data_IF_332469467378
#
_entry.id   IF_332469467378
#
_cell.length_a   1.000
_cell.length_b   1.000
_cell.length_c   1.000
_cell.angle_alpha   90.00
_cell.angle_beta   90.00
_cell.angle_gamma   90.00
#
_symmetry.space_group_name_H-M   'P 1'
#
loop_
_entity.id
_entity.type
_entity.pdbx_description
1 polymer ?
#
# COMPACT_ATOMS: atom_id res chain seq x y z
N UNK A 1 -3.95 15.63 -3.75
CA UNK A 1 -3.12 15.68 -4.98
C UNK A 1 -1.92 14.74 -5.43
N UNK A 2 -1.91 14.07 -6.40
CA UNK A 2 -1.51 13.19 -7.00
C UNK A 2 0.06 13.73 -7.55
N UNK A 3 0.91 13.26 -7.03
CA UNK A 3 2.16 13.92 -7.15
C UNK A 3 3.65 12.43 -8.32
N UNK A 4 2.92 11.35 -7.72
CA UNK A 4 3.93 10.13 -8.23
C UNK A 4 3.31 9.33 -8.69
N UNK A 5 3.21 9.27 -10.36
CA UNK A 5 2.83 8.24 -10.88
C UNK A 5 4.15 7.35 -11.70
N UNK A 6 4.38 6.37 -11.08
CA UNK A 6 5.19 5.43 -12.16
C UNK A 6 4.95 5.50 -13.33
N UNK A 7 6.40 5.41 -13.61
CA UNK A 7 6.99 5.73 -15.30
C UNK A 7 6.56 3.81 -15.57
N UNK A 8 6.14 4.21 -17.21
CA UNK A 8 5.52 3.87 -17.72
C UNK A 8 3.94 3.01 -17.34
N UNK A 9 3.36 3.98 -15.93
CA UNK A 9 2.23 3.08 -15.67
C UNK A 9 0.96 3.09 -16.53
N UNK A 10 1.14 4.26 -17.48
CA UNK A 10 0.55 3.90 -19.16
C UNK A 10 0.13 2.82 -20.31
N UNK A 11 1.45 2.11 -19.95
CA UNK A 11 2.02 0.33 -20.62
C UNK A 11 1.29 -0.51 -19.92
N UNK A 12 1.05 -0.73 -18.78
CA UNK A 12 0.22 -1.34 -17.60
C UNK A 12 -1.25 -1.59 -18.46
N UNK A 13 -2.13 -2.27 -18.71
CA UNK A 13 -3.54 -2.91 -18.92
C UNK A 13 -3.94 -1.98 -17.81
N UNK A 14 -5.35 -1.55 -18.37
CA UNK A 14 -6.29 -0.93 -17.32
C UNK A 14 -7.37 -1.58 -17.86
N UNK A 15 -7.82 -2.79 -17.09
CA UNK A 15 -8.80 -3.47 -16.93
C UNK A 15 -10.20 -3.06 -15.52
N UNK A 16 -11.07 -4.28 -15.79
CA UNK A 16 -12.08 -3.84 -14.44
C UNK A 16 -12.02 -4.35 -13.05
N UNK A 17 -10.78 -5.17 -12.92
CA UNK A 17 -9.54 -5.61 -11.52
C UNK A 17 -9.28 -4.60 -11.35
N UNK A 18 -8.98 -3.46 -12.04
CA UNK A 18 -7.84 -2.47 -11.62
C UNK A 18 -8.74 -1.65 -10.53
N UNK A 19 -10.18 -1.67 -9.98
CA UNK A 19 -10.97 -0.91 -9.65
C UNK A 19 -10.99 -0.92 -8.53
N UNK A 20 -10.30 -2.27 -7.68
CA UNK A 20 -10.22 -2.56 -6.67
C UNK A 20 -8.61 -1.95 -6.43
N UNK A 21 -7.59 -1.30 -6.86
CA UNK A 21 -6.69 -1.25 -6.10
C UNK A 21 -6.97 0.50 -5.33
N UNK A 22 -5.98 0.26 -4.97
CA UNK A 22 -5.96 2.07 -3.96
C UNK A 22 -4.66 2.58 -4.08
N UNK A 23 -4.69 3.66 -4.07
CA UNK A 23 -3.55 4.54 -4.25
C UNK A 23 -2.69 5.50 -2.81
N UNK A 24 -1.40 5.72 -2.87
CA UNK A 24 -0.78 6.00 -1.75
C UNK A 24 -1.26 7.39 -1.70
N UNK A 25 -0.87 8.93 -1.40
CA UNK A 25 -0.79 10.53 -1.28
C UNK A 25 -0.55 10.32 -2.10
N UNK A 26 0.93 10.03 -2.72
CA UNK A 26 1.72 10.24 -4.08
C UNK A 26 0.76 9.74 -5.15
N UNK A 27 0.19 8.93 -5.37
CA UNK A 27 -0.42 8.16 -6.38
C UNK A 27 0.27 7.06 -7.08
N UNK A 28 0.91 6.22 -5.94
CA UNK A 28 1.18 4.67 -5.93
C UNK A 28 0.03 3.75 -5.37
N UNK A 29 0.29 2.64 -6.84
CA UNK A 29 -0.89 1.88 -7.11
C UNK A 29 -0.29 0.75 -5.77
N UNK A 30 -1.94 0.25 -4.95
CA UNK A 30 -1.57 -0.75 -4.15
C UNK A 30 -2.83 -1.63 -4.44
N UNK A 31 -2.21 -2.86 -4.11
CA UNK A 31 -3.56 -3.49 -4.50
C UNK A 31 -4.34 -4.32 -2.67
N UNK A 32 -5.18 -3.44 -2.58
CA UNK A 32 -5.82 -4.53 -1.44
C UNK A 32 -5.95 -5.66 -1.22
N UNK A 33 -5.87 -6.87 -0.10
CA UNK A 33 -5.36 -8.01 0.27
C UNK A 33 -6.96 -8.87 -0.67
N UNK A 34 -8.13 -8.15 -0.37
CA UNK A 34 -8.79 -8.80 -0.99
C UNK A 34 -9.34 -8.87 -2.36
N UNK A 35 -8.57 -8.34 -3.53
CA UNK A 35 -7.78 -8.09 -4.51
C UNK A 35 -6.91 -8.76 -4.87
N UNK A 36 -6.03 -9.25 -4.34
CA UNK A 36 -5.07 -10.56 -4.33
C UNK A 36 -4.98 -11.72 -4.40
N UNK A 37 -6.20 -11.56 -3.83
CA UNK A 37 -7.05 -13.29 -3.54
C UNK A 37 -7.93 -13.56 -4.50
N UNK A 38 -9.05 -12.71 -4.90
CA UNK A 38 -9.94 -12.33 -5.64
C UNK A 38 -9.43 -12.45 -7.30
N UNK A 39 -8.71 -12.75 -7.45
CA UNK A 39 -8.08 -13.04 -9.32
C UNK A 39 -9.40 -13.66 -10.12
N UNK A 40 -9.78 -13.46 -11.06
CA UNK A 40 -10.92 -13.70 -11.77
C UNK A 40 -10.50 -15.75 -11.49
N UNK A 41 -11.16 -16.20 -11.22
CA UNK A 41 -11.22 -17.68 -11.25
C UNK A 41 -11.03 -18.33 -12.83
N UNK A 42 -10.50 -18.58 -13.26
CA UNK A 42 -10.52 -19.54 -14.44
C UNK A 42 -12.04 -20.15 -14.42
N UNK A 43 -12.68 -20.11 -15.52
CA UNK A 43 -14.17 -20.50 -16.23
C UNK A 43 -14.10 -22.09 -15.68
N UNK A 44 -13.25 -22.88 -14.82
CA UNK A 44 -13.69 -24.05 -14.46
C UNK A 44 -14.68 -24.40 -13.44
N UNK A 45 -15.72 -25.24 -13.90
CA UNK A 45 -16.73 -25.82 -13.04
C UNK A 45 -16.45 -26.00 -11.71
N UNK A 46 -17.37 -25.29 -10.83
CA UNK A 46 -18.03 -25.34 -9.47
C UNK A 46 -17.59 -26.17 -8.15
N UNK A 47 -17.90 -27.82 -9.22
CA UNK A 47 -18.75 -28.51 -8.27
C UNK A 47 -17.55 -30.28 -7.80
N UNK A 48 -16.14 -30.25 -7.94
CA UNK A 48 -15.72 -31.23 -8.00
C UNK A 48 -15.43 -31.25 -6.17
N UNK A 49 -16.17 -32.53 -5.82
CA UNK A 49 -16.30 -32.45 -4.30
C UNK A 49 -14.63 -33.10 -3.32
N UNK A 50 -14.19 -31.84 -2.81
CA UNK A 50 -12.88 -31.92 -2.09
C UNK A 50 -12.18 -33.88 -0.89
N UNK A 51 -13.06 -34.38 -0.82
CA UNK A 51 -13.31 -35.57 -0.31
C UNK A 51 -11.86 -36.21 -1.22
N UNK A 52 -11.70 -36.24 -2.66
CA UNK A 52 -10.94 -36.94 -2.95
C UNK A 52 -9.27 -36.46 -2.73
N UNK A 53 -9.33 -35.53 -2.92
CA UNK A 53 -7.75 -34.99 -2.30
C UNK A 53 -7.13 -35.26 -0.90
N UNK A 54 -8.36 -35.62 0.00
CA UNK A 54 -7.82 -35.84 1.41
C UNK A 54 -7.44 -37.35 1.40
N UNK A 55 -7.96 -38.35 0.31
CA UNK A 55 -7.33 -39.24 0.08
C UNK A 55 -6.12 -39.92 -0.52
N UNK A 56 -5.45 -38.66 -0.62
CA UNK A 56 -4.10 -38.74 -1.55
C UNK A 56 -3.10 -39.05 -0.49
N UNK A 57 -1.98 -39.83 -1.20
CA UNK A 57 -0.85 -39.71 -0.31
C UNK A 57 0.01 -37.92 0.30
N UNK A 58 0.54 -38.10 1.28
CA UNK A 58 0.61 -36.78 1.32
C UNK A 58 1.42 -36.16 0.45
N UNK A 59 2.50 -36.89 -0.55
CA UNK A 59 3.36 -36.35 -1.10
C UNK A 59 2.55 -36.03 -2.96
N UNK A 60 1.11 -36.73 -3.25
CA UNK A 60 0.32 -36.28 -4.22
C UNK A 60 -0.14 -35.04 -3.87
N UNK A 61 -0.83 -34.91 -2.48
CA UNK A 61 -1.02 -33.44 -1.99
C UNK A 61 -0.70 -32.32 -2.08
N UNK A 62 0.63 -32.44 -1.80
CA UNK A 62 2.06 -31.51 -1.40
C UNK A 62 2.11 -31.10 -3.18
N UNK A 63 2.42 -32.21 -4.01
CA UNK A 63 2.38 -31.72 -5.46
C UNK A 63 1.47 -31.34 -5.88
N UNK A 64 -0.26 -31.63 -5.79
CA UNK A 64 -1.28 -30.80 -5.73
C UNK A 64 -1.17 -29.32 -5.74
N UNK A 65 -0.69 -29.46 -4.51
CA UNK A 65 -0.84 -27.85 -3.59
C UNK A 65 -0.13 -26.86 -4.58
N UNK A 66 1.14 -27.49 -5.16
CA UNK A 66 2.17 -26.44 -5.74
C UNK A 66 1.31 -25.99 -7.15
N UNK A 67 0.46 -26.70 -7.58
CA UNK A 67 -0.26 -26.38 -9.18
C UNK A 67 -1.14 -25.11 -8.43
N UNK A 68 -1.66 -24.96 -7.13
CA UNK A 68 -3.01 -24.07 -6.90
C UNK A 68 -2.79 -22.53 -7.16
N UNK A 69 -3.52 -22.21 -7.42
CA UNK A 69 -3.11 -20.48 -7.64
C UNK A 69 -3.46 -19.84 -6.40
N UNK A 70 -3.28 -18.58 -6.38
CA UNK A 70 -3.39 -17.62 -4.86
C UNK A 70 -4.62 -17.90 -4.32
N UNK A 71 -5.46 -17.76 -4.61
CA UNK A 71 -6.87 -17.88 -4.57
C UNK A 71 -7.09 -19.23 -3.73
N UNK A 72 -7.13 -20.14 -4.53
CA UNK A 72 -6.88 -21.95 -3.95
C UNK A 72 -6.13 -22.13 -2.90
N UNK A 73 -4.85 -21.51 -2.64
CA UNK A 73 -4.33 -21.75 -1.56
C UNK A 73 -4.51 -20.84 0.07
N UNK A 74 -5.31 -19.61 -0.38
CA UNK A 74 -5.93 -18.67 0.62
C UNK A 74 -6.43 -19.48 1.32
N UNK A 75 -7.86 -20.30 0.09
CA UNK A 75 -9.01 -20.60 0.87
C UNK A 75 -8.62 -22.06 1.12
N UNK A 76 -7.54 -23.18 0.93
CA UNK A 76 -7.00 -23.81 1.95
C UNK A 76 -6.48 -23.79 2.90
N UNK A 77 -5.73 -22.62 3.12
CA UNK A 77 -5.17 -21.72 4.73
C UNK A 77 -6.53 -21.99 5.52
N UNK A 78 -7.53 -21.51 5.13
CA UNK A 78 -8.88 -21.82 5.79
C UNK A 78 -9.82 -22.54 6.21
N UNK A 79 -9.40 -23.65 4.83
CA UNK A 79 -10.93 -24.46 5.55
C UNK A 79 -10.40 -25.83 6.34
N UNK A 80 -9.03 -26.37 5.77
CA UNK A 80 -8.34 -27.33 6.08
C UNK A 80 -7.11 -27.55 7.03
N UNK A 81 -7.32 -28.13 8.04
CA UNK A 81 -5.94 -27.78 9.19
C UNK A 81 -5.00 -28.31 8.61
N UNK A 82 -5.12 -29.67 8.01
CA UNK A 82 -3.93 -30.43 7.51
C UNK A 82 -3.37 -29.90 6.75
N UNK A 83 -3.86 -29.23 5.70
CA UNK A 83 -3.04 -28.94 4.64
C UNK A 83 -2.39 -26.92 5.07
N UNK A 84 -3.01 -26.74 6.22
CA UNK A 84 -2.91 -25.28 6.23
C UNK A 84 -1.79 -24.69 6.27
N UNK A 85 -0.75 -25.36 6.84
CA UNK A 85 1.13 -25.02 7.08
C UNK A 85 1.32 -25.03 5.93
N UNK A 86 1.11 -26.04 4.88
CA UNK A 86 1.57 -26.21 3.71
C UNK A 86 1.29 -25.22 2.31
N UNK A 87 0.20 -25.13 2.71
CA UNK A 87 -0.63 -24.09 1.82
C UNK A 87 -0.48 -22.37 1.92
N UNK A 88 -0.19 -22.55 3.53
CA UNK A 88 0.85 -20.96 3.77
C UNK A 88 1.77 -20.32 3.51
N UNK A 89 2.87 -22.13 3.51
CA UNK A 89 4.11 -21.92 3.34
C UNK A 89 4.06 -21.05 1.69
N UNK A 90 3.08 -22.19 0.75
CA UNK A 90 3.01 -21.88 -0.85
C UNK A 90 2.98 -20.57 -1.07
N UNK A 91 1.21 -20.19 -0.05
CA UNK A 91 0.96 -18.47 -0.47
C UNK A 91 1.90 -17.32 -0.27
N UNK A 92 2.68 -17.73 0.65
CA UNK A 92 3.35 -16.67 1.36
C UNK A 92 5.23 -16.74 0.32
N UNK A 93 5.59 -17.87 -0.29
CA UNK A 93 6.57 -18.00 -0.65
C UNK A 93 6.75 -17.09 -2.48
N UNK A 94 5.52 -16.02 -2.81
CA UNK A 94 5.84 -16.02 -3.70
C UNK A 94 6.93 -14.37 -4.14
N UNK A 95 8.05 -14.43 -4.71
CA UNK A 95 8.74 -13.91 -4.80
C UNK A 95 8.42 -12.32 -4.96
N UNK A 96 7.07 -12.28 -5.78
CA UNK A 96 6.52 -10.99 -6.45
C UNK A 96 5.46 -10.17 -5.27
N UNK A 97 5.15 -10.83 -4.19
CA UNK A 97 4.29 -10.20 -3.50
C UNK A 97 4.82 -9.51 -2.61
N UNK A 98 4.70 -8.36 -2.66
CA UNK A 98 5.10 -7.14 -1.27
C UNK A 98 4.39 -7.21 -0.64
N UNK A 99 3.94 -7.01 0.74
CA UNK A 99 3.04 -6.96 1.88
C UNK A 99 3.50 -5.47 2.63
N UNK A 100 2.48 -4.66 2.41
CA UNK A 100 2.38 -3.38 2.85
C UNK A 100 2.05 -3.09 4.26
N UNK A 101 2.76 -2.61 5.10
CA UNK A 101 2.69 -1.86 6.56
C UNK A 101 2.88 -0.29 6.66
N UNK A 102 2.19 0.26 7.53
CA UNK A 102 2.43 1.66 7.64
C UNK A 102 3.51 1.90 8.72
N UNK A 103 4.37 3.02 8.67
CA UNK A 103 5.55 2.70 9.07
C UNK A 103 5.64 3.16 10.69
N UNK A 104 4.55 4.59 10.82
CA UNK A 104 4.02 4.84 11.92
C UNK A 104 4.03 3.88 12.92
N UNK A 105 2.96 3.18 12.75
CA UNK A 105 2.17 1.72 13.36
C UNK A 105 3.83 1.32 13.80
N UNK A 106 5.10 0.59 13.17
CA UNK A 106 5.70 0.24 13.61
C UNK A 106 6.89 1.11 14.34
N UNK A 107 6.74 2.55 14.64
CA UNK A 107 7.56 3.11 15.52
C UNK A 107 7.14 3.54 16.79
N UNK A 108 5.18 3.16 16.76
CA UNK A 108 4.67 3.27 17.92
C UNK A 108 4.95 2.17 18.75
N UNK A 109 5.21 0.93 18.29
CA UNK A 109 5.35 -0.21 18.94
C UNK A 109 4.91 -1.32 18.56
N UNK A 110 4.15 -0.97 16.91
CA UNK A 110 3.31 -2.24 16.45
C UNK A 110 1.91 -2.73 17.47
N UNK A 111 1.45 -2.50 18.44
CA UNK A 111 0.81 -3.10 18.95
C UNK A 111 -0.34 -3.04 18.13
N UNK A 112 -1.17 -4.39 18.45
CA UNK A 112 -2.40 -4.53 17.55
C UNK A 112 -3.18 -3.66 18.09
N UNK A 113 -3.58 -2.89 18.89
CA UNK A 113 -4.77 -1.69 18.80
C UNK A 113 -4.40 -0.13 18.54
N UNK A 114 -3.20 -0.43 17.80
CA UNK A 114 -2.74 0.96 17.10
C UNK A 114 -2.43 0.63 15.61
N UNK A 115 -2.76 -0.10 15.33
CA UNK A 115 -3.10 -0.25 13.71
C UNK A 115 -4.37 -1.32 13.53
N UNK A 116 -4.18 -1.23 11.86
CA UNK A 116 -5.66 -1.75 11.22
C UNK A 116 -5.50 -3.37 10.94
N UNK A 117 -4.01 -3.44 10.91
CA UNK A 117 -3.84 -4.93 10.38
C UNK A 117 -3.32 -6.48 10.88
N UNK A 118 -4.41 -7.42 10.83
CA UNK A 118 -4.25 -8.97 11.01
C UNK A 118 -3.28 -9.04 11.55
N UNK A 119 -2.94 -9.35 13.19
CA UNK A 119 -1.76 -9.68 14.09
C UNK A 119 -0.97 -11.08 13.29
N UNK A 120 -1.94 -11.89 13.24
CA UNK A 120 -2.13 -13.22 13.02
C UNK A 120 -1.50 -13.87 11.73
N UNK A 121 -1.63 -12.93 10.61
CA UNK A 121 -1.52 -12.63 9.04
C UNK A 121 0.16 -12.42 9.16
N UNK A 122 0.85 -11.40 10.00
CA UNK A 122 2.04 -11.04 9.77
C UNK A 122 3.08 -11.86 10.37
N UNK A 123 3.20 -12.85 10.92
CA UNK A 123 4.10 -13.81 11.34
C UNK A 123 4.87 -14.48 9.78
N UNK A 124 3.77 -14.60 8.76
CA UNK A 124 3.94 -15.39 7.48
C UNK A 124 4.61 -14.57 6.40
N UNK A 125 4.54 -13.02 6.38
CA UNK A 125 5.40 -12.36 5.69
C UNK A 125 6.67 -12.37 5.81
N UNK A 126 7.07 -12.80 4.11
CA UNK A 126 8.47 -13.22 3.96
C UNK A 126 9.32 -12.05 3.13
N UNK A 127 8.04 -11.51 2.19
CA UNK A 127 8.50 -9.57 1.14
C UNK A 127 7.55 -8.61 2.37
N UNK A 128 8.31 -7.42 2.95
CA UNK A 128 7.61 -6.83 3.97
C UNK A 128 8.39 -5.15 3.05
N UNK A 129 6.76 -4.56 2.91
CA UNK A 129 7.17 -3.12 2.80
C UNK A 129 6.75 -1.97 3.77
N UNK A 130 7.56 -1.29 4.80
CA UNK A 130 7.03 -0.16 5.44
C UNK A 130 7.19 0.92 4.81
N UNK A 131 5.92 1.66 4.96
CA UNK A 131 5.72 2.81 3.93
C UNK A 131 5.97 3.56 5.11
N UNK A 132 6.84 5.00 5.12
CA UNK A 132 6.58 5.73 6.41
C UNK A 132 6.35 6.82 5.30
N UNK A 133 5.41 8.11 5.63
CA UNK A 133 4.87 9.77 5.26
C UNK A 133 6.18 10.21 5.59
N UNK A 134 6.97 10.46 6.31
CA UNK A 134 7.97 11.18 6.41
C UNK A 134 9.15 10.51 7.64
N UNK A 135 10.35 10.60 7.35
CA UNK A 135 11.66 9.89 8.11
C UNK A 135 12.15 11.08 8.17
N UNK A 136 12.80 11.81 9.22
CA UNK A 136 13.31 12.73 10.06
C UNK A 136 14.61 12.31 10.81
N UNK A 137 15.68 12.95 10.39
CA UNK A 137 17.04 12.81 11.31
C UNK A 137 17.11 12.79 12.53
N UNK A 138 16.19 13.80 13.16
CA UNK A 138 15.97 14.17 14.39
C UNK A 138 15.61 13.51 15.33
N UNK A 139 14.48 12.69 14.67
CA UNK A 139 13.59 11.53 15.06
C UNK A 139 14.34 9.85 14.89
N UNK A 140 14.66 9.86 13.80
CA UNK A 140 15.76 8.58 13.58
C UNK A 140 17.00 8.56 14.10
N UNK A 141 17.35 8.43 15.39
CA UNK A 141 18.17 8.04 15.94
C UNK A 141 18.75 6.80 16.08
N UNK A 142 20.19 6.34 15.94
CA UNK A 142 20.28 4.63 16.29
C UNK A 142 19.59 4.03 16.84
N UNK A 143 19.46 4.40 18.25
CA UNK A 143 18.71 3.97 18.83
C UNK A 143 17.48 3.14 18.54
N UNK A 144 16.54 4.72 18.41
CA UNK A 144 15.42 4.13 17.05
C UNK A 144 15.35 3.56 16.15
N UNK A 145 16.51 3.31 15.25
CA UNK A 145 16.53 2.57 14.34
C UNK A 145 16.70 0.69 14.33
N UNK A 146 17.97 0.76 15.66
CA UNK A 146 17.85 -0.57 16.12
C UNK A 146 16.30 -0.87 16.77
N UNK A 147 15.84 -0.44 17.52
CA UNK A 147 14.50 -0.37 17.86
C UNK A 147 13.35 -0.73 16.74
N UNK A 148 13.00 -0.31 16.06
CA UNK A 148 12.45 -0.54 14.78
C UNK A 148 12.84 -1.74 13.88
N UNK A 149 13.86 -2.13 13.69
CA UNK A 149 14.37 -3.40 13.45
C UNK A 149 14.15 -4.83 14.57
N UNK A 150 14.24 -4.11 15.88
CA UNK A 150 13.93 -5.68 16.92
C UNK A 150 13.03 -5.80 17.02
N UNK A 151 11.40 -4.68 16.35
CA UNK A 151 9.88 -4.74 16.21
C UNK A 151 9.77 -5.29 15.23
N UNK A 152 10.45 -5.37 13.63
CA UNK A 152 10.34 -6.00 12.24
C UNK A 152 10.65 -7.29 12.88
N UNK A 153 11.84 -7.64 13.58
CA UNK A 153 12.13 -9.45 13.90
C UNK A 153 10.61 -9.53 15.05
N UNK A 154 10.47 -9.07 15.61
CA UNK A 154 9.64 -9.66 16.33
C UNK A 154 8.29 -10.10 15.42
N UNK A 155 7.54 -8.95 15.00
CA UNK A 155 6.57 -8.99 14.36
C UNK A 155 6.26 -9.77 13.45
N UNK A 156 7.63 -10.07 12.38
CA UNK A 156 7.57 -10.19 10.93
C UNK A 156 8.91 -11.38 11.15
N UNK A 157 8.73 -12.50 11.95
CA UNK A 157 10.17 -13.33 11.98
C UNK A 157 10.19 -13.71 11.05
N UNK A 158 9.78 -14.28 9.56
CA UNK A 158 9.95 -14.55 8.64
C UNK A 158 10.43 -13.84 7.58
N UNK A 159 10.48 -12.44 7.92
CA UNK A 159 10.49 -11.14 7.18
C UNK A 159 12.57 -11.94 6.67
N UNK A 160 12.78 -11.87 5.12
CA UNK A 160 14.03 -12.27 4.57
C UNK A 160 14.26 -10.91 4.00
N UNK A 161 13.39 -10.42 3.25
CA UNK A 161 13.34 -9.20 2.14
C UNK A 161 12.39 -8.18 3.17
N UNK A 162 13.12 -6.88 3.16
CA UNK A 162 12.34 -5.69 4.05
C UNK A 162 12.71 -4.36 3.02
N UNK A 163 11.93 -3.61 2.92
CA UNK A 163 11.61 -2.82 1.97
C UNK A 163 11.26 -1.71 2.90
N UNK A 164 11.89 -0.39 2.78
CA UNK A 164 11.85 0.65 3.94
C UNK A 164 11.08 1.78 2.78
N UNK A 165 10.15 2.20 2.58
CA UNK A 165 9.78 3.53 1.87
C UNK A 165 9.79 4.57 2.48
N UNK A 166 9.96 6.02 2.01
CA UNK A 166 10.26 7.24 2.15
C UNK A 166 9.21 8.17 1.56
N UNK A 167 8.02 8.66 1.89
CA UNK A 167 7.48 9.21 0.85
C UNK A 167 7.60 10.95 0.90
N UNK A 168 8.71 11.39 1.68
CA UNK A 168 9.36 12.53 2.28
C UNK A 168 9.86 13.27 0.62
N UNK A 169 8.97 14.31 0.16
CA UNK A 169 9.61 15.41 -0.83
C UNK A 169 10.41 15.98 -0.45
N UNK A 170 10.55 16.68 1.07
CA UNK A 170 11.29 17.61 1.48
C UNK A 170 12.69 17.59 1.15
N UNK A 171 13.11 16.92 0.67
CA UNK A 171 15.05 17.11 0.17
C UNK A 171 14.78 18.30 -0.17
N UNK A 172 16.12 19.47 -0.18
CA UNK A 172 15.94 20.65 0.08
C UNK A 172 16.04 20.96 -2.15
N UNK A 173 15.75 21.89 -2.45
CA UNK A 173 15.82 22.34 -3.72
C UNK A 173 16.98 22.11 -4.35
N UNK A 174 17.43 20.74 -4.98
CA UNK A 174 18.18 20.58 -5.75
C UNK A 174 19.09 22.11 -6.72
N UNK A 175 20.66 22.19 -6.64
CA UNK A 175 20.43 23.31 -7.05
C UNK A 175 20.38 22.82 -8.45
N UNK A 176 20.02 23.82 -9.34
CA UNK A 176 19.36 23.54 -11.20
C UNK A 176 21.01 23.39 -11.63
N UNK A 177 20.84 22.41 -12.44
CA UNK A 177 21.84 21.89 -13.34
C UNK A 177 22.62 20.55 -12.66
N UNK A 178 22.58 20.08 -11.79
CA UNK A 178 23.11 19.08 -11.17
C UNK A 178 22.58 17.36 -12.10
N UNK A 179 22.87 17.10 -12.78
CA UNK A 179 22.57 15.76 -13.56
C UNK A 179 22.01 14.61 -12.39
N UNK A 180 20.31 14.26 -12.47
CA UNK A 180 19.89 13.22 -11.44
C UNK A 180 20.18 12.01 -11.42
N UNK A 181 21.82 11.44 -12.59
CA UNK A 181 21.34 10.41 -12.79
C UNK A 181 22.31 9.40 -11.59
N UNK A 182 22.48 9.61 -10.29
CA UNK A 182 23.40 8.66 -9.32
C UNK A 182 23.18 9.36 -8.19
N UNK A 183 21.77 9.71 -7.95
CA UNK A 183 22.35 10.51 -6.10
C UNK A 183 22.79 9.68 -4.89
N UNK A 184 23.18 9.76 -4.21
CA UNK A 184 23.48 8.50 -3.23
C UNK A 184 22.23 8.25 -2.42
N UNK A 185 21.58 7.69 -1.95
CA UNK A 185 20.42 7.79 -0.93
C UNK A 185 21.00 8.67 0.28
N UNK A 186 20.18 9.32 1.20
CA UNK A 186 20.82 10.32 2.29
C UNK A 186 21.16 9.61 3.05
N UNK A 187 21.88 10.24 3.97
CA UNK A 187 22.61 9.35 5.22
C UNK A 187 21.73 9.09 6.26
N UNK A 188 20.41 9.64 6.90
CA UNK A 188 19.84 8.69 7.55
C UNK A 188 19.32 7.25 6.49
N UNK A 189 18.88 7.48 5.25
CA UNK A 189 18.66 5.84 4.82
C UNK A 189 19.88 4.81 4.65
N UNK A 190 21.14 5.12 4.71
CA UNK A 190 22.19 4.54 4.53
C UNK A 190 22.34 4.16 6.22
N UNK A 191 22.18 4.68 7.23
CA UNK A 191 21.83 4.49 8.20
C UNK A 191 21.08 3.20 8.79
N UNK A 192 19.94 3.29 8.60
CA UNK A 192 19.14 2.45 8.53
C UNK A 192 19.52 0.71 7.72
N UNK A 193 19.82 1.30 6.61
CA UNK A 193 20.23 -0.07 5.69
C UNK A 193 21.55 -0.51 6.88
N UNK A 194 22.52 -0.16 7.49
CA UNK A 194 23.92 -0.72 8.10
C UNK A 194 23.50 -0.98 9.22
N UNK A 195 22.66 -0.65 9.87
CA UNK A 195 21.89 -0.99 11.00
C UNK A 195 20.78 -2.33 11.29
N UNK A 196 20.41 -2.59 9.67
CA UNK A 196 19.71 -3.72 9.71
C UNK A 196 20.42 -4.97 9.75
N UNK A 197 19.68 -5.90 11.00
CA UNK A 197 19.83 -7.35 11.04
C UNK A 197 20.57 -8.11 9.94
N UNK A 198 22.07 -8.47 9.98
CA UNK A 198 22.50 -9.27 8.91
C UNK A 198 21.87 -10.40 8.10
N UNK A 199 21.01 -11.00 8.67
CA UNK A 199 19.75 -12.17 8.51
C UNK A 199 18.94 -11.67 7.08
N UNK A 200 18.44 -9.72 7.05
CA UNK A 200 17.41 -9.63 6.32
C UNK A 200 18.04 -8.76 4.95
N UNK A 201 17.55 -9.25 4.02
CA UNK A 201 18.02 -8.12 2.80
C UNK A 201 16.93 -6.68 2.90
N UNK A 202 17.41 -5.82 2.82
CA UNK A 202 17.16 -4.55 3.17
C UNK A 202 17.45 -4.17 2.01
N UNK A 203 15.99 -3.47 1.44
CA UNK A 203 15.79 -2.17 0.45
C UNK A 203 15.44 -1.26 0.66
N UNK A 204 15.64 0.44 0.36
CA UNK A 204 15.24 1.91 0.49
C UNK A 204 14.47 2.00 -0.35
N UNK A 205 13.31 2.57 -0.64
CA UNK A 205 12.90 2.92 -1.74
C UNK A 205 12.11 4.86 -1.18
N UNK A 206 13.03 5.56 -2.37
CA UNK A 206 13.15 6.60 -1.83
C UNK A 206 12.18 7.60 -2.76
N UNK A 207 11.54 8.13 -2.51
CA UNK A 207 10.68 9.05 -3.34
C UNK A 207 11.52 10.53 -3.97
N UNK A 208 11.76 10.65 -4.59
CA UNK A 208 12.22 11.80 -5.49
C UNK A 208 11.72 12.78 -6.87
N UNK A 209 11.80 13.83 -6.61
CA UNK A 209 11.57 14.93 -7.69
C UNK A 209 12.29 16.02 -8.54
N UNK A 210 12.09 15.63 -10.04
CA UNK A 210 12.31 16.32 -10.56
C UNK A 210 11.50 17.07 -11.50
N UNK A 211 10.43 17.37 -10.86
CA UNK A 211 8.72 18.09 -11.45
C UNK A 211 7.93 16.63 -11.55
N UNK A 212 8.41 15.43 -11.72
CA UNK A 212 7.26 14.41 -11.68
C UNK A 212 8.25 13.38 -10.49
N UNK A 213 7.19 12.69 -9.37
CA UNK A 213 7.73 11.94 -8.98
C UNK A 213 8.56 10.78 -9.06
N UNK A 214 9.49 10.24 -9.14
CA UNK A 214 10.45 9.01 -9.39
C UNK A 214 10.99 8.16 -7.99
N UNK A 215 10.39 7.04 -8.20
CA UNK A 215 10.62 6.24 -6.64
C UNK A 215 12.42 5.52 -7.35
N UNK A 216 13.58 5.75 -6.12
CA UNK A 216 14.63 5.30 -6.33
C UNK A 216 14.52 4.01 -5.46
N UNK A 217 15.09 2.86 -6.04
CA UNK A 217 15.29 1.70 -5.05
C UNK A 217 16.84 1.60 -4.83
N UNK A 218 17.26 1.16 -3.28
CA UNK A 218 18.59 0.79 -3.26
C UNK A 218 18.47 -0.42 -2.28
N UNK A 219 19.85 -0.87 -2.26
CA UNK A 219 19.60 -2.67 -1.90
C UNK A 219 21.13 -2.40 -1.31
N UNK A 220 21.05 -2.39 0.03
CA UNK A 220 22.41 -3.08 0.67
C UNK A 220 23.14 -4.30 0.03
N UNK A 221 24.37 -3.75 0.27
CA UNK A 221 25.55 -4.94 -0.85
C UNK A 221 26.67 -4.80 -0.15
N UNK A 222 26.91 -6.16 0.24
CA UNK A 222 28.43 -6.54 0.48
C UNK A 222 29.51 -6.72 -0.25
N UNK A 223 30.52 -6.18 0.02
CA UNK A 223 31.43 -5.73 -1.00
C UNK A 223 32.29 -6.27 -0.23
N UNK A 224 33.63 -7.91 -0.92
CA UNK A 224 34.61 -8.23 0.02
C UNK A 224 36.13 -7.89 -0.35
N UNK A 225 36.86 -6.92 -0.09
CA UNK A 225 37.68 -6.34 -0.27
C UNK A 225 38.98 -6.55 0.86
N UNK A 226 39.76 -7.61 0.71
CA UNK A 226 40.80 -7.51 0.71
C UNK A 226 41.01 -7.39 2.55
N UNK A 227 40.03 -8.45 3.28
CA UNK A 227 40.23 -8.65 4.90
C UNK A 227 38.70 -7.24 4.96
N UNK A 228 38.51 -6.66 4.56
CA UNK A 228 37.40 -5.76 5.49
C UNK A 228 36.16 -5.97 4.27
N UNK A 229 35.03 -5.99 5.43
CA UNK A 229 33.72 -6.42 4.83
C UNK A 229 33.07 -4.50 4.68
N UNK A 230 32.93 -4.28 3.42
CA UNK A 230 32.27 -2.96 3.22
C UNK A 230 30.87 -3.13 3.00
N UNK A 231 29.95 -2.39 3.89
CA UNK A 231 28.63 -2.55 3.54
C UNK A 231 28.14 -0.46 3.04
N UNK A 232 27.45 -0.89 1.24
CA UNK A 232 27.58 0.08 0.49
C UNK A 232 25.78 -0.27 0.37
N UNK A 233 25.57 0.38 -0.48
CA UNK A 233 23.77 0.67 -1.39
C UNK A 233 24.15 0.88 -3.31
N UNK A 234 23.45 -0.10 -3.27
CA UNK A 234 23.20 -0.07 -5.03
C UNK A 234 22.03 0.00 -5.56
N UNK A 235 22.05 0.90 -6.50
CA UNK A 235 20.76 0.93 -6.98
C UNK A 235 20.28 0.07 -7.70
N UNK A 236 19.07 -0.24 -7.86
CA UNK A 236 18.34 -1.54 -8.19
C UNK A 236 17.50 -1.13 -9.25
N UNK A 237 17.70 -1.74 -10.28
CA UNK A 237 17.14 -0.86 -12.01
C UNK A 237 15.72 -1.37 -12.01
N UNK A 238 15.46 -2.29 -11.46
CA UNK A 238 13.55 -2.74 -11.38
C UNK A 238 13.12 -2.81 -9.86
N UNK A 239 11.77 -1.56 -9.71
CA UNK A 239 11.09 -1.54 -8.61
C UNK A 239 10.08 -2.83 -8.59
N UNK A 240 10.43 -3.31 -7.14
CA UNK A 240 8.94 -4.24 -7.45
C UNK A 240 7.49 -3.88 -7.87
N UNK A 241 6.83 -4.68 -8.28
CA UNK A 241 5.40 -4.69 -8.47
C UNK A 241 4.69 -3.97 -7.43
N UNK A 242 3.41 -3.43 -7.65
CA UNK A 242 2.53 -2.61 -6.36
C UNK A 242 2.50 -3.36 -5.17
N UNK A 243 2.68 -3.03 -4.18
CA UNK A 243 2.67 -3.84 -2.83
C UNK A 243 1.06 -3.93 -2.62
N UNK A 244 0.94 -4.98 -1.78
CA UNK A 244 -0.34 -6.09 -1.44
C UNK A 244 -0.69 -4.94 0.00
N UNK A 245 -1.49 -4.55 0.30
CA UNK A 245 -2.31 -3.82 1.63
C UNK A 245 -2.66 -4.96 2.32
N UNK A 246 -1.91 -5.19 3.78
CA UNK A 246 -2.47 -6.57 4.47
C UNK A 246 -4.02 -6.35 5.02
N UNK A 247 -4.34 -7.68 5.37
CA UNK A 247 -5.79 -7.72 5.65
C UNK A 247 -6.02 -6.66 6.61
N UNK A 248 -7.06 -6.32 7.11
CA UNK A 248 -7.46 -5.78 8.40
C UNK A 248 -7.94 -6.93 8.88
N UNK A 249 -7.66 -6.48 10.46
CA UNK A 249 -8.39 -7.12 11.55
C UNK A 249 -9.53 -7.47 11.38
N UNK A 250 -10.50 -8.11 12.42
CA UNK A 250 -12.20 -7.91 12.81
C UNK A 250 -12.13 -6.65 13.36
N UNK A 251 -13.45 -6.02 12.92
CA UNK A 251 -13.60 -4.70 13.57
C UNK A 251 -14.48 -5.40 14.47
N UNK A 252 -14.65 -4.84 16.20
CA UNK A 252 -15.53 -5.42 16.98
C UNK A 252 -15.79 -4.47 18.15
N UNK A 253 -17.16 -4.30 18.59
CA UNK A 253 -17.35 -2.69 19.45
C UNK A 253 -17.62 -1.80 19.14
N UNK A 254 -17.35 -0.85 19.75
CA UNK A 254 -17.74 0.37 19.22
C UNK A 254 -15.89 1.10 18.79
N UNK A 255 -15.14 0.28 19.32
CA UNK A 255 -13.69 0.94 19.27
C UNK A 255 -13.30 0.27 17.44
N UNK A 256 -13.86 -0.76 17.13
CA UNK A 256 -13.80 -1.76 15.93
C UNK A 256 -14.61 -0.76 15.35
N UNK A 257 -15.98 -0.12 15.21
CA UNK A 257 -16.74 0.68 13.95
C UNK A 257 -15.63 1.95 14.06
N UNK A 258 -15.25 2.67 14.96
CA UNK A 258 -14.70 4.06 14.85
C UNK A 258 -13.05 3.63 14.13
N UNK A 259 -12.30 2.20 13.87
CA UNK A 259 -11.48 2.15 13.26
C UNK A 259 -12.27 1.63 12.31
N UNK A 260 -13.15 0.86 11.58
CA UNK A 260 -13.66 0.64 10.44
C UNK A 260 -13.88 2.02 9.75
N UNK A 261 -14.38 3.13 10.34
CA UNK A 261 -14.78 4.27 9.72
C UNK A 261 -13.51 5.08 9.25
N UNK A 262 -12.91 4.94 10.11
CA UNK A 262 -11.22 5.62 9.98
C UNK A 262 -10.62 5.04 8.61
N UNK A 263 -11.10 3.64 8.25
CA UNK A 263 -10.35 3.13 7.22
C UNK A 263 -10.85 3.02 6.11
N UNK A 264 -12.09 3.30 5.95
CA UNK A 264 -13.02 3.86 5.14
C UNK A 264 -12.91 4.70 4.26
N UNK A 265 -12.46 6.23 5.63
CA UNK A 265 -12.63 7.19 4.86
C UNK A 265 -10.95 6.82 4.09
N UNK A 266 -9.90 6.52 4.09
CA UNK A 266 -8.71 6.66 3.72
C UNK A 266 -8.76 5.77 2.63
N UNK A 267 -9.79 4.23 2.32
CA UNK A 267 -9.46 3.57 1.34
C UNK A 267 -10.67 4.51 0.15
N UNK A 268 -11.84 5.28 0.30
CA UNK A 268 -12.31 6.03 -0.30
C UNK A 268 -11.66 7.29 -0.84
N UNK A 269 -10.72 7.72 -0.30
CA UNK A 269 -9.55 8.98 -0.70
C UNK A 269 -8.81 8.53 -1.93
N UNK A 270 -8.07 7.27 -1.02
CA UNK A 270 -7.03 6.04 -1.53
C UNK A 270 -7.76 5.88 -3.28
N UNK A 271 -8.93 5.06 -2.89
CA UNK A 271 -9.46 4.75 -4.48
C UNK A 271 -10.12 6.55 -5.71
N UNK A 272 -10.38 7.41 -5.01
CA UNK A 272 -10.13 8.33 -5.77
C UNK A 272 -8.97 8.90 -6.37
N UNK A 273 -8.03 8.87 -5.87
CA UNK A 273 -6.85 8.93 -6.53
C UNK A 273 -6.41 8.24 -7.28
N UNK A 274 -6.52 6.48 -7.05
CA UNK A 274 -6.01 5.71 -8.03
C UNK A 274 -6.94 5.87 -9.14
N UNK A 275 -8.32 5.70 -9.26
CA UNK A 275 -8.88 6.29 -10.25
C UNK A 275 -8.18 7.37 -11.01
N UNK A 276 -8.38 8.70 -10.67
CA UNK A 276 -7.31 9.52 -10.90
C UNK A 276 -5.96 9.46 -11.69
N UNK A 277 -5.19 8.47 -11.22
CA UNK A 277 -4.19 7.89 -11.59
C UNK A 277 -4.32 7.09 -13.12
N UNK A 278 -5.11 6.01 -12.61
CA UNK A 278 -5.43 5.52 -13.74
C UNK A 278 -5.93 6.24 -15.04
N UNK A 279 -7.24 7.10 -14.90
CA UNK A 279 -7.56 8.09 -15.88
C UNK A 279 -6.50 8.67 -16.66
N UNK A 280 -5.37 9.51 -15.97
CA UNK A 280 -3.82 9.68 -16.82
C UNK A 280 -3.50 8.87 -17.42
N UNK A 281 -3.43 8.06 -17.10
CA UNK A 281 -2.94 6.39 -17.63
C UNK A 281 -3.84 6.13 -18.76
N UNK A 282 -5.01 6.36 -18.60
CA UNK A 282 -5.55 5.76 -19.90
C UNK A 282 -5.79 7.01 -21.26
N UNK A 283 -5.49 7.85 -21.00
CA UNK A 283 -5.70 8.85 -21.67
C UNK A 283 -4.03 8.97 -22.45
N UNK A 284 -2.98 8.84 -21.98
CA UNK A 284 -1.90 8.34 -22.35
C UNK A 284 -1.49 7.12 -23.04
N UNK A 285 -2.61 6.03 -22.91
CA UNK A 285 -2.66 4.89 -23.44
C UNK A 285 -3.09 4.91 -24.85
N UNK A 286 -4.15 5.70 -24.31
CA UNK A 286 -5.54 6.50 -26.00
C UNK A 286 -4.00 6.57 -27.37
N UNK A 287 -3.36 7.04 -26.78
CA UNK A 287 -2.96 8.39 -27.70
C UNK A 287 -1.43 7.32 -27.79
N UNK A 288 -0.63 7.39 -27.50
CA UNK A 288 0.67 6.14 -27.75
C UNK A 288 0.54 4.75 -27.91
N UNK A 289 -0.29 4.38 -27.25
CA UNK A 289 -0.40 2.58 -27.48
C UNK A 289 -0.49 2.07 -28.78
N UNK A 290 0.25 2.21 -29.60
CA UNK A 290 0.08 1.78 -30.83
C UNK A 290 0.16 2.59 -31.88
N UNK A 291 -0.29 4.03 -31.42
CA UNK A 291 -0.67 5.31 -32.67
C UNK A 291 0.22 6.47 -32.31
N UNK A 292 1.01 6.15 -30.97
CA UNK A 292 2.18 7.52 -31.64
C UNK A 292 1.66 8.60 -32.37
N UNK A 293 0.24 9.59 -31.71
CA UNK A 293 -0.23 10.61 -31.64
C UNK A 293 0.00 11.96 -30.88
N UNK A 294 0.36 12.88 -31.72
CA UNK A 294 0.68 13.67 -30.65
C UNK A 294 -1.10 14.46 -29.79
N UNK A 295 -0.67 15.19 -29.01
CA UNK A 295 -2.15 15.43 -28.67
C UNK A 295 -2.21 17.06 -27.58
N UNK A 296 -3.23 17.45 -27.40
CA UNK A 296 -3.34 18.60 -26.71
C UNK A 296 -3.90 18.60 -25.34
N UNK A 297 -4.12 19.62 -24.50
CA UNK A 297 -4.41 19.50 -22.89
C UNK A 297 -5.81 19.61 -23.67
N UNK A 298 -6.45 19.05 -22.66
CA UNK A 298 -8.27 19.20 -22.63
C UNK A 298 -8.53 20.13 -21.87
N UNK A 299 -7.81 20.92 -21.19
CA UNK A 299 -8.21 21.99 -20.26
C UNK A 299 -8.72 23.10 -20.85
N UNK A 300 -9.58 23.59 -20.23
CA UNK A 300 -9.85 25.16 -20.97
C UNK A 300 -8.87 26.15 -20.69
N UNK A 301 -8.04 26.50 -21.76
CA UNK A 301 -7.15 27.64 -21.54
C UNK A 301 -5.50 26.75 -21.65
N UNK A 302 -5.71 25.62 -21.78
CA UNK A 302 -4.08 25.07 -21.47
C UNK A 302 -3.79 24.78 -22.94
N UNK A 303 -2.74 25.31 -23.87
CA UNK A 303 -2.30 25.05 -25.13
C UNK A 303 -0.96 24.53 -25.20
N UNK A 304 -0.35 23.77 -24.06
CA UNK A 304 -0.06 22.56 -24.07
C UNK A 304 -0.27 21.29 -25.01
N UNK A 305 1.14 20.91 -25.45
CA UNK A 305 0.50 20.03 -26.28
C UNK A 305 2.20 18.71 -25.92
N UNK A 306 1.67 17.64 -26.18
CA UNK A 306 1.90 16.28 -25.86
C UNK A 306 3.12 15.40 -27.09
N UNK A 307 4.00 15.45 -27.50
CA UNK A 307 4.64 14.67 -28.75
C UNK A 307 4.76 13.36 -27.81
N UNK A 308 5.30 12.78 -26.24
CA UNK A 308 5.78 12.00 -26.35
C UNK A 308 4.74 11.55 -25.10
N UNK A 309 4.99 10.27 -24.86
CA UNK A 309 4.67 9.49 -23.42
C UNK A 309 4.77 10.42 -21.99
N UNK A 310 3.99 10.26 -21.14
CA UNK A 310 4.71 10.90 -20.05
C UNK A 310 4.42 12.65 -20.03
N UNK A 311 4.88 12.88 -20.88
CA UNK A 311 4.56 14.23 -21.11
C UNK A 311 3.19 15.00 -20.49
N UNK A 312 2.07 14.81 -20.44
CA UNK A 312 1.11 15.21 -20.49
C UNK A 312 0.71 14.62 -18.71
N UNK A 313 1.05 13.50 -18.39
CA UNK A 313 1.20 13.02 -16.93
C UNK A 313 1.93 13.90 -16.30
N UNK A 314 2.85 14.67 -16.59
CA UNK A 314 3.97 15.17 -15.90
C UNK A 314 3.42 17.04 -16.10
N UNK A 315 2.47 17.13 -17.14
CA UNK A 315 1.91 18.34 -17.00
C UNK A 315 1.24 18.59 -15.63
N UNK A 316 -0.02 17.60 -16.09
CA UNK A 316 -0.62 17.45 -15.02
C UNK A 316 -0.29 17.62 -13.93
N UNK A 317 0.25 16.84 -13.16
CA UNK A 317 1.06 16.71 -11.76
C UNK A 317 1.28 18.14 -11.46
N UNK A 318 1.85 18.98 -12.56
CA UNK A 318 2.84 20.56 -12.58
C UNK A 318 1.53 21.46 -12.02
N UNK A 319 0.71 21.26 -13.09
CA UNK A 319 -0.64 22.47 -12.95
C UNK A 319 -1.63 22.26 -12.05
N UNK A 320 -1.47 20.85 -11.60
CA UNK A 320 -2.93 19.78 -10.56
C UNK A 320 -3.84 20.97 -10.24
N UNK A 321 -3.79 22.08 -9.86
CA UNK A 321 -4.92 23.18 -9.46
C UNK A 321 -6.38 23.25 -10.65
N UNK A 322 -5.76 23.23 -11.95
CA UNK A 322 -6.76 23.97 -13.05
C UNK A 322 -7.40 22.89 -13.96
N UNK A 323 -6.72 21.83 -14.07
CA UNK A 323 -6.64 20.35 -14.58
C UNK A 323 -7.42 19.20 -14.94
N UNK A 324 -7.96 19.19 -13.25
CA UNK A 324 -8.25 17.75 -12.53
C UNK A 324 -9.91 17.51 -13.45
N UNK A 325 -10.78 18.39 -13.54
CA UNK A 325 -12.05 18.69 -13.60
C UNK A 325 -12.61 18.52 -15.10
N UNK A 326 -11.53 18.70 -15.98
CA UNK A 326 -11.74 18.85 -17.28
C UNK A 326 -11.04 17.69 -18.45
N UNK A 327 -10.85 16.76 -18.07
CA UNK A 327 -10.68 15.30 -18.95
C UNK A 327 -11.72 14.48 -18.94
N UNK A 328 -12.22 14.61 -20.71
CA UNK A 328 -13.22 13.48 -20.42
C UNK A 328 -12.80 12.28 -21.22
N UNK A 329 -12.34 10.87 -20.51
CA UNK A 329 -11.83 9.83 -20.70
C UNK A 329 -12.69 9.21 -22.26
N UNK A 330 -11.93 8.91 -23.15
CA UNK A 330 -12.29 8.84 -24.55
C UNK A 330 -12.42 7.11 -24.31
N UNK A 331 -13.38 6.13 -25.31
CA UNK A 331 -13.31 5.24 -25.43
C UNK A 331 -12.56 4.58 -25.90
N UNK A 332 -12.18 3.17 -25.46
CA UNK A 332 -13.56 2.45 -24.72
C UNK A 332 -13.23 2.37 -23.01
N UNK A 333 -12.65 3.59 -22.94
CA UNK A 333 -12.39 3.71 -20.99
C UNK A 333 -13.43 4.32 -20.27
N UNK A 334 -14.25 4.75 -20.87
CA UNK A 334 -15.71 5.33 -20.17
C UNK A 334 -16.54 4.70 -19.36
N UNK A 335 -17.01 2.95 -19.94
CA UNK A 335 -17.75 2.28 -19.61
C UNK A 335 -17.16 1.72 -18.09
N UNK A 336 -15.78 1.85 -18.14
CA UNK A 336 -14.64 0.90 -17.60
C UNK A 336 -14.95 2.16 -16.15
N UNK A 337 -14.68 3.10 -16.56
CA UNK A 337 -14.26 4.04 -15.23
C UNK A 337 -16.05 4.25 -14.77
N UNK A 338 -16.96 4.41 -15.54
CA UNK A 338 -17.79 4.62 -14.56
C UNK A 338 -18.40 3.79 -13.53
N UNK A 339 -17.85 2.37 -14.33
CA UNK A 339 -18.37 1.15 -12.73
C UNK A 339 -17.38 1.24 -11.86
N UNK A 340 -16.08 1.86 -11.93
CA UNK A 340 -15.20 2.63 -11.03
C UNK A 340 -15.75 3.84 -9.98
N UNK A 341 -16.20 4.68 -11.09
CA UNK A 341 -16.98 5.58 -10.52
C UNK A 341 -17.90 5.17 -9.24
N UNK A 342 -18.95 4.03 -9.92
CA UNK A 342 -20.11 3.89 -9.09
C UNK A 342 -20.16 3.01 -8.09
N UNK A 343 -19.06 2.24 -8.04
CA UNK A 343 -18.87 1.43 -6.82
C UNK A 343 -17.78 2.36 -5.42
N UNK A 344 -17.22 3.34 -6.46
CA UNK A 344 -16.87 4.13 -5.08
C UNK A 344 -17.90 4.95 -4.57
N UNK A 345 -19.04 5.67 -5.21
CA UNK A 345 -20.13 5.82 -4.80
C UNK A 345 -20.62 5.04 -3.61
N UNK A 346 -20.84 3.89 -4.15
CA UNK A 346 -21.72 2.73 -3.03
C UNK A 346 -20.61 2.19 -1.55
N UNK A 347 -19.70 3.06 -1.89
CA UNK A 347 -18.34 2.53 -0.65
C UNK A 347 -18.71 4.24 0.01
N UNK A 348 -19.00 5.24 -0.32
CA UNK A 348 -19.33 6.22 0.61
C UNK A 348 -20.33 6.15 1.24
N UNK A 349 -21.49 5.53 -0.07
CA UNK A 349 -23.30 5.40 0.93
C UNK A 349 -22.93 4.19 1.60
N UNK A 350 -22.15 3.20 1.81
CA UNK A 350 -21.76 2.23 3.21
C UNK A 350 -21.43 3.29 4.32
N UNK A 351 -20.53 3.85 3.92
CA UNK A 351 -20.05 4.76 4.90
C UNK A 351 -20.59 5.58 5.88
N UNK A 352 -21.59 6.53 4.81
CA UNK A 352 -22.44 7.23 5.55
C UNK A 352 -24.00 6.76 6.58
N UNK A 353 -23.97 5.23 6.11
CA UNK A 353 -25.28 4.67 6.68
C UNK A 353 -24.46 3.88 7.96
N UNK A 354 -23.46 3.77 8.36
CA UNK A 354 -22.22 3.53 9.29
C UNK A 354 -22.33 4.56 10.43
N UNK A 355 -21.64 5.47 9.79
CA UNK A 355 -21.21 6.99 9.93
C UNK A 355 -22.58 7.28 11.33
N UNK A 356 -23.54 7.67 10.68
CA UNK A 356 -24.70 8.38 11.08
C UNK A 356 -24.95 7.97 12.27
N UNK A 357 -25.45 6.41 12.17
CA UNK A 357 -25.77 5.58 13.93
C UNK A 357 -24.51 5.52 14.69
N UNK A 358 -23.38 5.90 14.43
CA UNK A 358 -21.76 6.11 15.37
C UNK A 358 -22.06 6.96 15.71
N UNK A 359 -22.07 8.34 15.23
CA UNK A 359 -22.42 9.62 15.62
C UNK A 359 -23.44 10.32 16.51
N UNK A 360 -24.16 9.53 16.53
CA UNK A 360 -25.79 9.33 17.01
C UNK A 360 -25.43 9.02 18.73
N UNK A 361 -24.36 7.61 18.65
CA UNK A 361 -24.21 7.27 19.94
C UNK A 361 -22.46 7.57 20.30
N UNK A 362 -22.16 8.41 19.62
CA UNK A 362 -21.10 9.21 20.33
C UNK A 362 -21.57 10.07 21.03
N UNK A 363 -22.52 11.50 20.48
CA UNK A 363 -22.89 12.17 21.19
C UNK A 363 -22.74 13.74 20.82
N UNK A 364 -23.00 14.61 21.17
CA UNK A 364 -22.65 16.15 21.06
C UNK A 364 -21.77 16.64 21.75
N UNK A 365 -20.51 16.94 21.09
CA UNK A 365 -19.55 18.08 22.00
C UNK A 365 -19.60 18.41 23.46
N UNK A 366 -19.37 18.14 24.41
CA UNK A 366 -19.76 18.45 25.81
C UNK A 366 -20.56 17.60 26.25
N UNK A 367 -21.89 17.12 25.94
CA UNK A 367 -22.56 16.29 26.36
C UNK A 367 -22.54 15.40 27.45
N UNK A 368 -23.94 14.94 28.26
CA UNK A 368 -23.57 13.67 29.14
C UNK A 368 -23.31 12.24 28.10
N UNK A 369 -24.17 12.74 27.24
CA UNK A 369 -23.82 11.02 26.10
C UNK A 369 -22.32 10.96 25.83
N UNK A 370 -21.84 12.20 25.38
CA UNK A 370 -20.70 12.36 24.39
C UNK A 370 -19.81 11.52 26.41
N UNK A 371 -19.83 12.17 26.95
CA UNK A 371 -18.84 11.76 27.94
C UNK A 371 -18.55 10.22 28.73
N UNK A 372 -20.16 9.60 28.34
CA UNK A 372 -20.88 7.90 28.68
C UNK A 372 -19.81 7.56 27.68
N UNK A 373 -19.92 8.16 26.11
CA UNK A 373 -19.77 7.08 24.79
C UNK A 373 -18.30 7.25 25.42
N UNK A 374 -17.52 8.18 25.54
CA UNK A 374 -15.94 8.29 25.84
C UNK A 374 -15.58 7.29 27.09
N UNK A 375 -16.06 7.16 28.09
CA UNK A 375 -16.06 6.04 29.25
C UNK A 375 -16.44 4.80 28.55
N UNK A 376 -17.18 4.58 28.16
CA UNK A 376 -17.09 3.34 27.39
C UNK A 376 -15.65 2.77 26.48
N UNK A 377 -15.99 3.73 25.31
CA UNK A 377 -14.87 3.64 24.05
C UNK A 377 -13.28 3.07 24.72
N UNK A 378 -13.11 4.10 25.89
CA UNK A 378 -11.88 4.07 26.93
C UNK A 378 -11.89 2.94 27.55
N UNK A 379 -12.97 1.93 27.83
CA UNK A 379 -13.47 1.06 28.67
C UNK A 379 -12.70 -0.50 27.80
N UNK A 380 -13.51 -0.15 26.60
CA UNK A 380 -13.29 -1.25 25.16
C UNK A 380 -11.72 -1.10 24.86
N UNK A 381 -10.74 -0.08 25.08
CA UNK A 381 -9.74 0.03 24.42
C UNK A 381 -8.61 -0.61 25.61
N UNK A 382 -8.90 -0.45 26.76
CA UNK A 382 -8.29 -0.63 28.19
C UNK A 382 -8.37 -2.65 28.25
N UNK A 383 -9.68 -3.13 27.43
CA UNK A 383 -9.61 -4.32 27.69
C UNK A 383 -8.95 -5.49 26.57
N UNK A 384 -8.84 -4.46 25.11
CA UNK A 384 -8.14 -4.95 24.12
C UNK A 384 -6.24 -4.65 24.46
N UNK A 385 -5.87 -4.28 25.59
CA UNK A 385 -4.28 -4.40 25.58
C UNK A 385 -3.68 -2.88 26.46
N UNK A 386 -2.52 -3.05 26.41
CA UNK A 386 -1.73 -1.75 26.27
C UNK A 386 -1.80 -0.51 25.32
N UNK A 387 -2.05 0.77 25.68
CA UNK A 387 -2.58 1.46 24.34
C UNK A 387 -2.37 3.06 24.97
N UNK A 388 -2.14 3.48 23.34
CA UNK A 388 -2.20 4.87 23.61
C UNK A 388 -3.42 5.64 23.57
N UNK A 389 -3.46 6.01 24.72
CA UNK A 389 -4.69 7.05 24.61
C UNK A 389 -4.77 8.16 24.33
N UNK A 390 -3.44 8.37 24.05
CA UNK A 390 -3.51 10.26 23.40
C UNK A 390 -3.40 10.34 21.91
N UNK A 391 -3.26 8.69 21.17
CA UNK A 391 -3.14 9.25 19.33
C UNK A 391 -4.72 9.03 19.31
N UNK A 392 -5.65 8.34 19.91
CA UNK A 392 -7.25 8.74 20.00
C UNK A 392 -7.81 9.79 19.97
N UNK A 393 -7.04 10.24 21.46
CA UNK A 393 -8.24 11.77 21.59
C UNK A 393 -7.64 12.45 20.44
N UNK A 394 -6.24 12.68 19.79
CA UNK A 394 -6.07 13.54 18.35
C UNK A 394 -6.88 12.78 17.40
N UNK A 395 -6.88 11.69 17.09
CA UNK A 395 -7.83 10.80 16.30
C UNK A 395 -9.55 11.91 16.13
N UNK A 396 -10.04 11.37 17.24
CA UNK A 396 -11.23 11.57 17.85
C UNK A 396 -11.75 13.26 17.82
N UNK A 397 -11.14 14.36 17.79
CA UNK A 397 -10.95 15.85 17.65
C UNK A 397 -11.03 15.98 15.93
N UNK A 398 -11.02 15.37 15.08
CA UNK A 398 -11.25 14.90 13.82
C UNK A 398 -12.76 14.71 13.55
N UNK A 399 -13.20 14.53 14.43
CA UNK A 399 -14.44 14.14 14.16
C UNK A 399 -15.60 15.47 15.05
N UNK A 400 -14.73 16.20 15.14
CA UNK A 400 -15.60 17.44 15.80
C UNK A 400 -15.34 18.66 14.65
#
# INVERSE_FOLDING_TARGET
MVRAIAYGNWEQPIDANIFGIRSTWQGELRIPFACHIHQPSSTAPPNIPFHQFARLPAELQLRVLQFCDKPTLFRLMQTSHLIRTEATKLFFSDPEAWYCVEGEWLEMGGHPSDGLHDIDFLPCIQRLHVEFNLMDEKTWTDGNIRNFWGRVQCLFPQAKNVMVGDESIDSPPHPVGSSTASWPPPELHRRVCQLCPPDINVFVSILRGDGRLKRTLWRRVTIQDDDNETQELDECQNHPGPSIIVPHKPFRGQVGICQYLWSQCWAIANKEKALRVLGLAAIERHHFHGRHEAFGCPAPNCDAWFGRPEEFTTHVIRTARRHDDSYVLLEPYQSLFADGEKTLEELRQRQREIEGPFLRWWGKYGSDERRAAEKEFLRELEQGGPFSKQRWLSTMEMWE
#
